data_IF_564236117139
#
_entry.id   IF_564236117139
#
_cell.length_a   1.000
_cell.length_b   1.000
_cell.length_c   1.000
_cell.angle_alpha   90.00
_cell.angle_beta   90.00
_cell.angle_gamma   90.00
#
_symmetry.space_group_name_H-M   'P 1'
#
loop_
_entity.id
_entity.type
_entity.pdbx_description
1 polymer ?
#
# COMPACT_ATOMS: atom_id res chain seq x y z
N UNK A 1 -0.88 24.36 -19.07
CA UNK A 1 -1.08 23.10 -18.15
C UNK A 1 -2.10 21.93 -19.17
N UNK A 2 -1.37 21.14 -19.12
CA UNK A 2 -2.05 19.55 -20.11
C UNK A 2 -2.57 19.04 -18.11
N UNK A 3 -3.73 18.86 -18.38
CA UNK A 3 -4.23 18.29 -17.30
C UNK A 3 -3.87 16.97 -18.12
N UNK A 4 -2.97 16.05 -17.06
CA UNK A 4 -2.73 14.70 -17.25
C UNK A 4 -3.70 14.05 -16.35
N UNK A 5 -4.93 14.38 -17.48
CA UNK A 5 -5.74 12.89 -17.18
C UNK A 5 -5.19 11.80 -16.66
N UNK A 6 -5.61 11.47 -15.70
CA UNK A 6 -5.27 10.15 -15.19
C UNK A 6 -4.68 9.25 -16.08
N UNK A 7 -4.06 8.92 -17.21
CA UNK A 7 -3.69 7.72 -17.61
C UNK A 7 -4.07 6.40 -17.08
N UNK A 8 -5.35 5.60 -17.55
CA UNK A 8 -5.45 4.19 -17.03
C UNK A 8 -4.20 3.50 -17.08
N UNK A 9 -3.56 3.08 -16.19
CA UNK A 9 -2.34 2.01 -16.61
C UNK A 9 -2.73 0.99 -17.03
N UNK A 10 -3.87 0.89 -16.53
CA UNK A 10 -5.06 -0.95 -17.30
C UNK A 10 -4.68 -1.76 -16.37
N UNK A 11 -3.65 -1.63 -15.17
CA UNK A 11 -3.57 -2.53 -14.17
C UNK A 11 -4.72 -2.77 -13.37
N UNK A 12 -4.87 -4.02 -12.58
CA UNK A 12 -5.72 -4.33 -11.49
C UNK A 12 -5.37 -4.98 -11.19
N UNK A 13 -5.31 -5.13 -9.68
CA UNK A 13 -5.24 -6.06 -8.96
C UNK A 13 -6.28 -7.04 -8.73
N UNK A 14 -6.20 -8.24 -8.71
CA UNK A 14 -7.11 -9.22 -8.24
C UNK A 14 -7.65 -9.19 -6.73
N UNK A 15 -8.61 -8.99 -6.58
CA UNK A 15 -9.06 -9.00 -4.77
C UNK A 15 -9.19 -10.46 -4.47
N UNK A 16 -8.89 -11.39 -5.39
CA UNK A 16 -9.66 -13.24 -5.01
C UNK A 16 -10.63 -13.41 -4.98
N UNK A 17 -11.74 -12.35 -5.45
CA UNK A 17 -12.92 -12.97 -5.36
C UNK A 17 -13.53 -12.47 -7.23
N UNK A 18 -14.00 -13.72 -7.66
CA UNK A 18 -14.09 -13.68 -9.08
C UNK A 18 -14.84 -12.48 -9.73
N UNK A 19 -16.45 -12.92 -8.61
CA UNK A 19 -17.57 -11.67 -8.46
C UNK A 19 -17.01 -10.55 -8.54
N UNK A 20 -16.05 -9.73 -7.51
CA UNK A 20 -16.12 -8.62 -7.28
C UNK A 20 -14.88 -7.83 -8.70
N UNK A 21 -14.08 -9.14 -8.61
CA UNK A 21 -13.13 -8.75 -10.03
C UNK A 21 -13.80 -8.28 -11.31
N UNK A 22 -14.80 -8.92 -11.44
CA UNK A 22 -15.59 -8.92 -12.72
C UNK A 22 -16.61 -7.56 -12.34
N UNK A 23 -17.06 -7.07 -11.61
CA UNK A 23 -18.20 -5.53 -11.17
C UNK A 23 -16.70 -4.61 -11.11
N UNK A 24 -15.66 -5.24 -11.04
CA UNK A 24 -14.64 -3.91 -10.97
C UNK A 24 -13.28 -4.15 -12.06
N UNK A 25 -13.87 -4.88 -13.04
CA UNK A 25 -13.22 -4.98 -14.79
C UNK A 25 -12.38 -5.38 -14.50
N UNK A 26 -12.05 -6.88 -13.91
CA UNK A 26 -10.30 -7.26 -13.39
C UNK A 26 -9.18 -6.94 -12.37
N UNK A 27 -9.97 -6.00 -11.15
CA UNK A 27 -10.26 -5.96 -9.94
C UNK A 27 -9.92 -4.14 -9.44
N UNK A 28 -8.82 -4.46 -8.60
CA UNK A 28 -8.82 -3.24 -7.88
C UNK A 28 -7.96 -2.15 -8.11
N UNK A 29 -7.95 -0.64 -8.89
CA UNK A 29 -7.50 0.06 -9.66
C UNK A 29 -6.24 0.66 -8.18
N UNK A 30 -4.90 1.09 -9.41
CA UNK A 30 -4.15 1.57 -8.23
C UNK A 30 -4.76 3.23 -7.43
N UNK A 31 -4.60 3.64 -6.43
CA UNK A 31 -5.38 4.87 -5.93
C UNK A 31 -5.84 4.91 -4.45
N UNK A 32 -6.91 5.07 -4.13
CA UNK A 32 -7.31 4.99 -3.04
C UNK A 32 -8.44 4.23 -2.89
N UNK A 33 -8.71 2.98 -2.25
CA UNK A 33 -9.73 2.37 -2.41
C UNK A 33 -10.54 2.25 -0.94
N UNK A 34 -11.52 2.76 -0.75
CA UNK A 34 -12.33 2.37 0.81
C UNK A 34 -13.81 1.85 0.63
N UNK A 35 -13.43 0.31 1.69
CA UNK A 35 -14.55 -0.74 1.17
C UNK A 35 -15.78 0.35 2.78
N UNK A 36 -16.91 0.35 2.63
CA UNK A 36 -18.07 0.37 3.34
C UNK A 36 -18.86 -0.54 3.86
N UNK A 37 -19.38 -1.06 4.64
CA UNK A 37 -20.55 -1.40 5.12
C UNK A 37 -20.94 -1.64 5.98
N UNK A 38 -22.28 -2.35 6.65
CA UNK A 38 -22.76 -2.72 8.11
C UNK A 38 -21.24 -3.48 8.91
N UNK A 39 -21.35 -3.93 10.55
CA UNK A 39 -20.65 -4.31 11.26
C UNK A 39 -20.92 -5.99 10.17
N UNK A 40 -19.78 -7.30 10.78
CA UNK A 40 -20.14 -8.23 10.00
C UNK A 40 -20.05 -8.52 8.57
N UNK A 41 -20.05 -7.67 7.63
CA UNK A 41 -20.46 -7.46 6.35
C UNK A 41 -18.88 -7.97 5.41
N UNK A 42 -18.16 -8.65 6.21
CA UNK A 42 -17.10 -9.04 5.26
C UNK A 42 -15.93 -8.28 4.96
N UNK A 43 -15.90 -7.13 5.43
CA UNK A 43 -15.04 -5.97 5.21
C UNK A 43 -13.68 -6.69 5.59
N UNK A 44 -13.47 -7.13 6.53
CA UNK A 44 -12.18 -7.49 6.96
C UNK A 44 -11.66 -8.89 6.35
N UNK A 45 -12.33 -9.71 6.35
CA UNK A 45 -12.73 -11.09 5.36
C UNK A 45 -11.90 -10.69 3.72
N UNK A 46 -12.51 -9.75 3.31
CA UNK A 46 -12.22 -9.26 2.32
C UNK A 46 -10.80 -8.36 1.96
N UNK A 47 -10.15 -7.62 3.28
CA UNK A 47 -9.27 -7.23 3.54
C UNK A 47 -7.75 -8.30 3.47
N UNK A 48 -7.98 -9.30 4.17
CA UNK A 48 -7.74 -10.35 4.04
C UNK A 48 -7.36 -11.67 2.64
N UNK A 49 -8.62 -11.54 2.22
CA UNK A 49 -8.46 -11.94 0.74
C UNK A 49 -7.56 -11.11 -0.29
N UNK A 50 -7.34 -9.72 0.06
CA UNK A 50 -6.86 -9.13 -0.66
C UNK A 50 -5.25 -9.13 -0.30
N UNK A 51 -4.89 -9.02 1.07
CA UNK A 51 -3.97 -9.39 1.20
C UNK A 51 -3.24 -11.04 0.90
N UNK A 52 -4.21 -11.60 0.72
CA UNK A 52 -3.26 -13.07 0.04
C UNK A 52 -3.16 -12.90 -1.34
N UNK A 53 -4.18 -11.84 -2.35
CA UNK A 53 -3.87 -11.90 -3.76
C UNK A 53 -2.57 -10.87 -3.59
N UNK A 54 -2.23 -9.86 -2.60
CA UNK A 54 -0.54 -8.79 -2.91
C UNK A 54 0.29 -10.05 -2.57
N UNK A 55 0.50 -10.57 -1.89
CA UNK A 55 1.45 -11.57 -1.37
C UNK A 55 2.08 -12.83 -2.49
N UNK A 56 0.43 -13.06 -3.23
CA UNK A 56 0.78 -14.42 -4.47
C UNK A 56 1.44 -13.15 -5.55
N UNK A 57 0.96 -12.57 -5.65
CA UNK A 57 1.99 -11.04 -6.52
C UNK A 57 3.14 -10.48 -6.44
N UNK A 58 3.63 -11.01 -5.26
CA UNK A 58 4.83 -10.30 -4.45
C UNK A 58 4.63 -8.92 -4.50
N UNK A 59 4.02 -8.24 -4.19
CA UNK A 59 3.44 -6.87 -4.15
C UNK A 59 3.95 -6.23 -3.16
N UNK A 60 4.95 -5.77 -2.34
CA UNK A 60 5.20 -5.24 -1.06
C UNK A 60 3.85 -4.63 -0.41
N UNK A 61 3.57 -5.28 0.60
CA UNK A 61 2.24 -5.06 1.52
C UNK A 61 2.73 -4.55 2.92
N UNK A 62 1.64 -3.93 3.57
CA UNK A 62 1.71 -2.98 4.53
C UNK A 62 0.34 -3.86 5.30
N UNK A 63 -0.32 -3.98 6.68
CA UNK A 63 -1.37 -4.26 7.03
C UNK A 63 -1.03 -3.66 7.95
N UNK A 64 -2.31 -2.94 8.41
CA UNK A 64 -2.65 -1.84 9.44
C UNK A 64 -3.57 -2.23 9.98
N UNK A 65 -3.77 -3.24 11.09
CA UNK A 65 -4.64 -3.65 12.34
C UNK A 65 -4.79 -2.68 13.29
N UNK A 66 -5.77 -1.85 12.87
CA UNK A 66 -5.98 -0.70 13.64
C UNK A 66 -6.74 -0.96 14.88
N UNK A 67 -7.37 -2.34 14.73
CA UNK A 67 -8.64 -2.94 15.84
C UNK A 67 -7.67 -3.59 16.44
N UNK A 68 -6.67 -4.03 16.28
CA UNK A 68 -5.90 -5.39 17.14
C UNK A 68 -6.40 -6.34 17.25
N UNK A 69 -7.80 -6.81 16.43
CA UNK A 69 -8.17 -8.25 16.36
C UNK A 69 -7.92 -8.84 15.50
N UNK A 70 -7.48 -8.67 14.44
CA UNK A 70 -6.46 -9.78 13.46
C UNK A 70 -6.64 -11.11 14.18
N UNK A 71 -8.18 -11.93 13.94
CA UNK A 71 -7.93 -13.68 14.40
C UNK A 71 -7.33 -14.61 13.40
N UNK A 72 -5.90 -14.67 13.77
CA UNK A 72 -5.12 -15.62 13.09
C UNK A 72 -5.37 -17.02 12.11
N UNK A 73 -6.29 -17.53 13.21
CA UNK A 73 -6.44 -18.70 12.45
C UNK A 73 -7.63 -18.50 11.77
N UNK A 74 -8.71 -17.68 11.76
CA UNK A 74 -9.35 -16.97 10.90
C UNK A 74 -9.02 -16.34 9.36
N UNK A 75 -7.58 -15.53 9.46
CA UNK A 75 -6.99 -14.98 8.50
C UNK A 75 -6.22 -16.32 7.90
N UNK A 76 -5.90 -17.40 8.58
CA UNK A 76 -5.43 -18.51 7.70
C UNK A 76 -6.37 -19.22 7.00
N UNK A 77 -7.70 -19.55 7.41
CA UNK A 77 -8.39 -19.94 6.65
C UNK A 77 -9.47 -19.58 5.86
N UNK A 78 -9.21 -18.18 5.50
CA UNK A 78 -9.62 -17.24 4.66
C UNK A 78 -8.48 -17.12 3.23
N UNK A 79 -7.25 -17.17 3.93
CA UNK A 79 -6.29 -16.70 3.12
C UNK A 79 -5.97 -18.38 2.04
N UNK A 80 -6.32 -19.06 2.65
CA UNK A 80 -6.20 -20.19 2.38
C UNK A 80 -4.50 -20.77 2.57
N UNK A 81 -4.04 -20.65 4.01
CA UNK A 81 -2.66 -20.90 4.06
C UNK A 81 -2.64 -21.43 5.01
N UNK A 82 -1.68 -22.53 5.66
CA UNK A 82 -1.48 -23.76 7.07
C UNK A 82 -1.20 -22.51 8.18
N UNK A 83 -0.25 -21.58 8.27
CA UNK A 83 0.16 -20.42 8.93
C UNK A 83 0.34 -19.32 8.51
N UNK A 84 0.05 -18.10 9.65
CA UNK A 84 -0.37 -16.61 8.77
C UNK A 84 1.35 -16.46 9.09
N UNK A 85 2.23 -17.17 9.41
CA UNK A 85 3.91 -16.42 9.43
C UNK A 85 4.18 -16.81 7.95
N UNK A 86 3.42 -17.73 7.42
CA UNK A 86 3.73 -17.71 5.62
C UNK A 86 3.46 -15.73 5.07
N UNK A 87 2.74 -15.39 5.88
CA UNK A 87 2.60 -13.94 5.12
C UNK A 87 3.44 -12.57 6.13
N UNK A 88 3.46 -13.10 7.29
CA UNK A 88 3.97 -12.09 8.37
C UNK A 88 5.55 -12.43 8.64
N UNK A 89 5.84 -13.40 8.12
CA UNK A 89 7.14 -13.82 8.65
C UNK A 89 7.40 -14.34 9.68
N UNK A 90 8.48 -14.82 9.83
CA UNK A 90 8.81 -15.67 11.86
C UNK A 90 10.52 -14.99 11.88
N UNK A 91 10.29 -13.88 13.07
CA UNK A 91 11.16 -13.55 13.82
C UNK A 91 12.59 -14.51 13.98
N UNK A 92 13.61 -14.16 13.88
CA UNK A 92 15.20 -15.31 14.09
C UNK A 92 14.42 -15.05 16.01
N UNK A 93 14.93 -16.40 16.93
CA UNK A 93 14.75 -16.61 18.04
C UNK A 93 15.76 -15.36 18.95
N UNK A 94 17.08 -15.34 18.11
CA UNK A 94 18.41 -14.14 18.23
C UNK A 94 17.72 -12.98 18.37
N UNK A 95 16.53 -12.40 18.34
CA UNK A 95 16.28 -11.10 17.81
C UNK A 95 16.71 -10.42 16.74
N UNK A 96 17.53 -10.64 16.17
CA UNK A 96 18.08 -10.42 14.95
C UNK A 96 17.82 -10.81 13.88
N UNK A 97 16.98 -10.14 12.56
CA UNK A 97 16.23 -10.39 11.80
C UNK A 97 15.48 -11.49 11.62
N UNK A 98 15.13 -12.11 10.46
CA UNK A 98 14.03 -13.00 10.28
C UNK A 98 14.29 -14.18 10.20
N UNK A 99 13.92 -15.19 10.45
CA UNK A 99 14.25 -16.67 10.05
C UNK A 99 13.13 -16.96 8.81
N UNK A 100 11.94 -16.01 8.69
CA UNK A 100 11.20 -16.30 7.41
C UNK A 100 11.12 -14.83 7.46
N UNK A 101 11.39 -14.40 5.90
CA UNK A 101 11.10 -13.02 6.27
C UNK A 101 9.86 -12.75 5.65
N UNK A 102 9.06 -11.23 5.99
CA UNK A 102 7.52 -11.38 5.66
C UNK A 102 7.28 -10.72 4.49
N UNK A 103 5.99 -11.38 3.70
CA UNK A 103 5.66 -11.36 2.43
C UNK A 103 4.66 -9.97 3.06
N UNK A 104 4.22 -9.84 3.73
CA UNK A 104 2.94 -8.36 4.29
C UNK A 104 3.32 -8.27 5.51
N UNK A 105 4.26 -6.66 5.94
CA UNK A 105 4.46 -6.64 6.78
C UNK A 105 3.06 -6.05 7.86
N UNK A 106 2.94 -6.42 9.24
CA UNK A 106 2.00 -6.11 9.90
C UNK A 106 2.58 -5.16 11.07
N UNK A 107 1.20 -4.55 11.21
CA UNK A 107 0.83 -3.54 12.37
C UNK A 107 -0.18 -3.33 13.20
N UNK A 108 0.07 -3.39 14.56
CA UNK A 108 -1.44 -2.91 15.01
C UNK A 108 -1.36 -1.16 15.67
N UNK A 109 -0.67 -0.64 14.84
CA UNK A 109 -0.45 1.11 15.34
C UNK A 109 -1.74 1.67 14.67
N UNK A 110 -1.99 2.18 16.22
CA UNK A 110 -4.04 2.70 15.54
C UNK A 110 -3.80 4.28 15.49
N UNK A 111 -2.51 4.81 16.22
CA UNK A 111 -2.60 6.49 16.10
C UNK A 111 -2.37 6.75 14.75
N UNK A 112 -3.41 7.77 13.97
CA UNK A 112 -3.51 7.90 12.53
C UNK A 112 -2.41 9.08 12.59
N UNK A 113 -1.60 9.62 12.98
CA UNK A 113 -0.62 10.47 12.76
C UNK A 113 0.53 9.54 12.23
N UNK A 114 1.24 8.38 13.07
CA UNK A 114 1.97 7.55 13.01
C UNK A 114 2.05 7.26 11.93
N UNK A 115 0.54 6.06 11.82
CA UNK A 115 0.30 5.30 10.35
C UNK A 115 0.19 6.10 9.51
N UNK A 116 -0.07 7.70 8.92
CA UNK A 116 0.08 8.28 7.85
C UNK A 116 1.47 8.56 7.69
N UNK A 117 1.95 9.08 8.51
CA UNK A 117 3.26 9.20 8.51
C UNK A 117 4.46 8.50 8.15
N UNK A 118 4.05 6.53 8.61
CA UNK A 118 4.22 5.97 8.45
C UNK A 118 4.40 5.65 6.68
N UNK A 119 3.34 5.24 6.45
CA UNK A 119 3.01 5.59 4.57
C UNK A 119 3.32 6.80 3.95
N UNK A 120 3.53 7.71 4.54
CA UNK A 120 4.20 8.95 3.69
C UNK A 120 5.86 8.26 3.71
N UNK A 121 6.11 7.89 4.38
CA UNK A 121 7.70 8.12 4.76
C UNK A 121 8.02 6.49 3.56
N UNK A 122 6.89 5.75 3.26
CA UNK A 122 7.35 5.27 2.67
C UNK A 122 7.12 5.00 1.27
N UNK A 123 5.69 5.67 0.71
CA UNK A 123 5.77 6.43 -0.82
C UNK A 123 6.67 7.39 -1.30
N UNK A 124 7.54 8.48 -0.13
CA UNK A 124 8.25 9.12 -0.59
C UNK A 124 9.51 8.78 -0.67
N UNK A 125 9.83 7.53 -0.34
CA UNK A 125 11.19 6.79 -0.86
C UNK A 125 10.93 5.87 -2.32
N UNK A 126 9.68 5.67 -2.72
CA UNK A 126 9.50 4.67 -3.89
C UNK A 126 9.87 6.28 -5.41
N UNK A 127 9.90 5.14 -6.31
CA UNK A 127 10.53 5.88 -7.49
C UNK A 127 9.50 6.85 -7.94
N UNK A 128 9.12 7.70 -8.83
CA UNK A 128 8.08 8.15 -9.76
C UNK A 128 7.66 7.13 -10.60
N UNK A 129 6.38 6.74 -11.11
CA UNK A 129 6.22 5.94 -12.33
C UNK A 129 5.78 7.61 -13.25
N UNK A 130 6.37 7.48 -13.78
CA UNK A 130 5.73 8.47 -15.61
C UNK A 130 5.60 7.54 -16.45
N UNK A 131 4.36 7.71 -16.94
CA UNK A 131 4.06 7.97 -18.14
C UNK A 131 4.74 8.64 -19.72
N UNK A 132 5.35 7.79 -20.62
CA UNK A 132 6.04 8.45 -21.76
C UNK A 132 5.37 8.44 -23.05
N UNK A 133 5.00 9.37 -23.52
CA UNK A 133 4.29 9.66 -24.92
C UNK A 133 5.04 9.52 -25.54
N UNK A 134 6.03 9.60 -25.91
CA UNK A 134 6.83 9.30 -27.15
C UNK A 134 7.34 7.75 -27.13
N UNK A 135 7.18 6.99 -26.29
CA UNK A 135 7.48 5.78 -26.06
C UNK A 135 6.05 4.87 -26.09
N UNK A 136 5.19 5.47 -25.24
CA UNK A 136 4.11 4.45 -24.56
C UNK A 136 4.23 3.74 -24.01
N UNK A 137 5.11 3.68 -23.25
CA UNK A 137 5.53 3.38 -22.47
C UNK A 137 5.62 3.65 -20.65
N UNK A 138 5.14 2.90 -19.65
CA UNK A 138 5.10 3.19 -18.73
C UNK A 138 6.91 3.17 -18.31
N UNK A 139 7.30 3.98 -17.04
CA UNK A 139 8.46 3.94 -16.41
C UNK A 139 8.63 4.48 -15.10
N UNK A 140 9.72 3.88 -14.57
CA UNK A 140 9.99 4.31 -13.07
C UNK A 140 11.38 5.31 -13.15
N UNK A 141 10.57 6.07 -12.51
CA UNK A 141 12.35 7.77 -12.53
C UNK A 141 12.77 7.62 -11.42
N UNK A 142 14.25 7.13 -11.21
CA UNK A 142 14.98 7.15 -10.23
C UNK A 142 15.79 8.56 -10.34
N UNK A 143 16.37 8.95 -9.31
CA UNK A 143 17.57 9.77 -8.89
C UNK A 143 19.04 8.93 -9.19
N UNK A 144 20.38 9.75 -9.19
CA UNK A 144 21.48 8.68 -8.91
C UNK A 144 21.72 8.58 -7.64
N UNK A 145 20.82 8.13 -6.48
CA UNK A 145 21.61 8.03 -5.30
C UNK A 145 21.89 6.28 -4.89
N UNK A 146 22.83 6.13 -4.51
CA UNK A 146 23.25 4.85 -4.38
C UNK A 146 22.06 3.81 -3.35
N UNK A 147 20.93 4.25 -2.54
CA UNK A 147 20.19 3.87 -2.64
C UNK A 147 18.83 3.19 -3.76
N UNK A 148 18.65 3.93 -4.69
CA UNK A 148 18.17 4.26 -6.12
C UNK A 148 18.60 2.99 -6.97
N UNK A 149 20.11 2.41 -6.43
CA UNK A 149 20.57 1.41 -7.81
C UNK A 149 20.65 0.40 -6.55
N UNK A 150 20.59 0.49 -5.20
CA UNK A 150 20.25 -0.88 -5.09
C UNK A 150 18.94 -1.10 -4.96
N UNK A 151 18.23 -0.30 -5.19
CA UNK A 151 16.40 -0.64 -5.17
C UNK A 151 16.34 -1.11 -6.42
N UNK A 152 16.85 -0.28 -7.69
CA UNK A 152 17.17 -1.32 -9.14
C UNK A 152 17.29 -2.72 -9.09
N UNK A 153 18.45 -2.87 -8.29
CA UNK A 153 19.01 -4.02 -8.32
C UNK A 153 18.50 -5.15 -7.41
N UNK A 154 17.23 -4.58 -6.45
CA UNK A 154 16.87 -5.47 -5.74
C UNK A 154 15.14 -5.66 -6.50
N UNK A 155 14.92 -4.86 -7.83
CA UNK A 155 14.06 -5.13 -8.36
C UNK A 155 14.35 -5.73 -9.61
N UNK A 156 15.43 -6.17 -9.61
CA UNK A 156 15.73 -6.80 -11.20
C UNK A 156 15.41 -5.50 -12.56
N UNK A 157 15.58 -4.47 -11.80
CA UNK A 157 15.21 -3.61 -13.45
C UNK A 157 16.40 -3.40 -13.86
N UNK A 158 16.26 -3.00 -15.20
CA UNK A 158 17.49 -2.51 -16.03
C UNK A 158 16.93 -0.91 -16.56
N UNK A 159 18.45 0.47 -16.48
CA UNK A 159 18.05 0.84 -16.54
C UNK A 159 17.86 1.12 -18.21
N UNK A 160 16.99 2.17 -19.23
CA UNK A 160 16.84 2.54 -20.32
C UNK A 160 18.52 3.50 -20.56
N UNK A 161 19.17 2.79 -21.67
CA UNK A 161 20.53 3.79 -21.57
C UNK A 161 20.26 4.65 -22.58
N UNK A 162 19.32 5.11 -23.52
CA UNK A 162 19.35 5.92 -24.27
C UNK A 162 18.78 7.23 -23.41
N UNK A 163 17.56 6.66 -22.92
CA UNK A 163 17.34 7.81 -21.83
C UNK A 163 18.07 8.35 -20.78
N UNK A 164 18.59 7.30 -20.45
CA UNK A 164 19.71 7.86 -19.59
C UNK A 164 20.96 8.85 -20.25
N UNK A 165 21.29 8.48 -21.24
CA UNK A 165 22.32 9.50 -22.22
C UNK A 165 21.73 10.85 -22.15
N UNK A 166 20.37 10.76 -22.82
CA UNK A 166 19.17 12.25 -22.53
C UNK A 166 19.10 12.81 -21.22
N UNK A 167 19.05 12.49 -20.43
CA UNK A 167 18.16 12.70 -19.03
C UNK A 167 19.31 13.06 -17.94
N UNK A 168 20.12 12.42 -18.08
CA UNK A 168 21.77 11.95 -16.78
C UNK A 168 20.39 11.41 -15.86
N UNK A 169 19.18 10.74 -16.12
CA UNK A 169 18.57 9.61 -14.71
C UNK A 169 18.21 8.70 -15.38
N UNK A 170 18.26 7.44 -13.98
CA UNK A 170 17.82 6.43 -14.81
C UNK A 170 15.97 5.83 -14.34
N UNK A 171 16.04 5.58 -15.93
CA UNK A 171 14.93 5.48 -16.10
C UNK A 171 14.52 3.76 -16.65
N UNK A 172 13.94 3.17 -15.56
CA UNK A 172 13.74 2.00 -16.10
C UNK A 172 12.01 1.35 -16.41
N UNK A 173 11.60 0.66 -17.86
CA UNK A 173 10.55 0.46 -17.91
C UNK A 173 9.56 -0.84 -17.22
N UNK A 174 9.03 -0.65 -16.57
CA UNK A 174 7.78 -1.33 -15.79
C UNK A 174 6.98 -1.88 -16.80
N UNK A 175 6.87 -2.94 -16.95
CA UNK A 175 6.18 -3.69 -17.24
C UNK A 175 4.20 -3.31 -17.01
N UNK A 176 3.28 -3.26 -18.02
CA UNK A 176 2.22 -2.65 -17.56
C UNK A 176 1.75 -3.52 -15.96
N UNK A 177 1.74 -2.64 -15.22
CA UNK A 177 0.52 -3.14 -14.14
C UNK A 177 1.81 -2.91 -12.69
N UNK A 178 2.77 -2.91 -12.56
CA UNK A 178 3.60 -3.35 -11.15
C UNK A 178 2.92 -2.38 -10.36
N UNK A 179 2.48 -2.55 -9.17
CA UNK A 179 2.14 -2.56 -7.99
C UNK A 179 3.78 -2.00 -7.28
N UNK A 180 3.78 -0.82 -6.58
CA UNK A 180 5.16 -0.24 -6.37
C UNK A 180 5.10 -0.98 -4.82
N UNK A 181 3.83 -0.69 -3.85
CA UNK A 181 3.13 -0.93 -2.67
C UNK A 181 1.84 -0.91 -2.60
N UNK A 182 1.40 -1.82 -1.65
CA UNK A 182 0.13 -1.78 -0.98
C UNK A 182 -0.08 -1.20 0.47
N UNK A 183 -1.38 -1.07 0.72
CA UNK A 183 -1.80 -0.38 2.08
C UNK A 183 -2.72 -0.94 2.29
N UNK A 184 -2.99 -1.54 3.47
CA UNK A 184 -4.77 -2.12 3.92
C UNK A 184 -4.45 -1.51 5.04
N UNK A 185 -5.56 -1.03 5.48
CA UNK A 185 -6.26 -0.17 7.22
C UNK A 185 -7.51 -0.81 7.46
N UNK A 186 -7.05 -1.77 8.60
CA UNK A 186 -8.70 -2.49 9.05
C UNK A 186 -8.27 -1.95 10.29
N UNK A 187 -9.38 -1.08 10.82
CA UNK A 187 -10.10 -0.40 9.85
C UNK A 187 -10.03 1.39 9.77
N UNK A 188 -9.92 2.11 8.98
CA UNK A 188 -10.24 3.48 9.57
C UNK A 188 -10.90 4.34 10.45
N UNK A 189 -12.09 3.79 11.22
CA UNK A 189 -12.66 4.78 12.36
C UNK A 189 -12.10 4.07 13.85
N UNK A 190 -11.05 3.09 13.64
CA UNK A 190 -10.41 2.41 14.55
C UNK A 190 -9.28 3.60 14.69
N UNK A 191 -8.99 4.00 13.97
CA UNK A 191 -7.41 5.22 14.12
C UNK A 191 -8.39 6.50 15.12
N UNK A 192 -7.11 6.44 15.90
CA UNK A 192 -7.43 7.44 17.41
C UNK A 192 -6.24 8.79 16.96
N UNK A 193 -6.51 9.80 17.38
CA UNK A 193 -5.77 10.88 16.98
C UNK A 193 -4.88 10.97 18.36
N UNK A 194 -3.54 11.47 17.98
CA UNK A 194 -2.82 11.64 19.75
C UNK A 194 -3.28 12.64 20.05
N UNK A 195 -4.14 13.45 19.97
CA UNK A 195 -4.59 14.74 21.01
C UNK A 195 -5.59 14.03 21.70
N UNK A 196 -6.86 13.05 21.16
CA UNK A 196 -7.56 12.62 21.57
C UNK A 196 -7.73 11.57 22.95
N UNK A 197 -6.46 10.89 22.82
CA UNK A 197 -5.89 10.26 23.66
C UNK A 197 -5.62 10.68 25.37
N UNK A 198 -5.58 12.18 25.60
CA UNK A 198 -5.72 12.74 26.75
C UNK A 198 -6.58 13.15 27.35
N UNK A 199 -7.69 13.63 26.44
CA UNK A 199 -8.94 14.50 27.05
C UNK A 199 -10.12 13.40 26.65
N UNK A 200 -10.59 12.48 27.66
CA UNK A 200 -12.14 11.51 27.21
C UNK A 200 -13.22 12.39 27.30
N UNK A 201 -13.65 13.75 27.43
CA UNK A 201 -14.87 14.32 27.83
C UNK A 201 -15.48 15.20 26.76
N UNK A 202 -15.42 15.05 25.84
CA UNK A 202 -16.35 15.94 24.84
C UNK A 202 -16.16 14.96 23.10
N UNK A 203 -17.33 14.45 23.32
CA UNK A 203 -17.74 13.18 22.13
C UNK A 203 -17.84 13.80 20.85
N UNK A 204 -18.50 15.07 20.57
CA UNK A 204 -18.78 15.77 19.92
C UNK A 204 -18.08 16.94 19.34
N UNK A 205 -16.92 16.52 19.85
CA UNK A 205 -15.70 18.29 19.32
C UNK A 205 -14.58 16.79 19.43
N UNK A 206 -14.17 15.57 19.75
CA UNK A 206 -13.72 14.41 19.07
C UNK A 206 -13.76 14.46 17.54
N UNK A 207 -14.77 13.86 17.41
CA UNK A 207 -15.59 13.74 16.18
C UNK A 207 -15.11 14.62 15.19
N UNK A 208 -15.78 16.02 15.22
CA UNK A 208 -14.93 17.15 14.27
C UNK A 208 -13.49 16.86 14.25
N UNK A 209 -12.83 16.82 14.98
CA UNK A 209 -11.29 16.58 15.30
C UNK A 209 -10.78 15.75 14.54
N UNK A 210 -11.22 14.87 14.99
CA UNK A 210 -10.72 13.10 14.20
C UNK A 210 -11.13 13.43 12.64
N UNK A 211 -12.21 13.86 12.03
CA UNK A 211 -12.00 14.41 10.52
C UNK A 211 -11.08 15.31 10.20
N UNK A 212 -11.19 16.16 11.05
CA UNK A 212 -10.02 17.70 10.37
C UNK A 212 -8.78 16.92 10.01
N UNK A 213 -8.23 16.19 11.30
CA UNK A 213 -6.94 15.11 11.35
C UNK A 213 -7.05 14.28 10.33
N UNK A 214 -8.07 13.60 10.02
CA UNK A 214 -7.94 12.39 9.08
C UNK A 214 -7.93 13.64 7.51
N UNK A 215 -8.75 14.36 7.68
CA UNK A 215 -8.94 15.43 6.00
C UNK A 215 -7.22 15.68 5.90
N UNK A 216 -6.41 16.14 6.89
CA UNK A 216 -4.95 16.85 6.73
C UNK A 216 -4.25 15.72 6.11
N UNK A 217 -4.30 14.38 6.98
CA UNK A 217 -3.24 13.18 6.96
C UNK A 217 -3.47 12.62 5.63
N UNK A 218 -4.82 12.27 5.02
CA UNK A 218 -5.17 11.53 3.47
C UNK A 218 -4.87 12.56 2.61
N UNK A 219 -5.02 13.54 2.76
CA UNK A 219 -4.60 14.74 1.29
C UNK A 219 -3.65 14.64 0.75
N UNK A 220 -2.54 14.65 1.70
CA UNK A 220 -1.02 14.35 1.41
C UNK A 220 -1.08 12.77 0.54
N UNK A 221 -1.41 12.07 1.29
CA UNK A 221 -1.36 10.58 1.12
C UNK A 221 -1.78 10.27 -0.32
N UNK A 222 -2.47 10.54 -0.64
CA UNK A 222 -3.70 10.68 -2.02
C UNK A 222 -3.15 11.19 -3.31
N UNK A 223 -2.56 12.53 -2.70
CA UNK A 223 -1.46 13.22 -4.17
C UNK A 223 -0.29 12.01 -3.91
N UNK A 224 0.53 11.76 -3.16
CA UNK A 224 1.46 10.79 -3.54
C UNK A 224 1.23 9.40 -4.40
N UNK A 225 0.13 8.62 -3.83
CA UNK A 225 -0.51 7.54 -4.70
C UNK A 225 -0.47 7.88 -5.86
N UNK A 226 -1.17 9.46 -6.34
CA UNK A 226 -1.24 9.30 -7.83
C UNK A 226 -0.10 9.36 -8.93
N UNK A 227 1.32 9.59 -7.91
CA UNK A 227 2.94 10.10 -8.74
C UNK A 227 3.24 8.63 -8.64
N UNK A 228 3.20 7.66 -7.73
CA UNK A 228 3.51 6.05 -7.36
C UNK A 228 2.97 5.27 -7.95
#
# INVERSE_FOLDING_TARGET
DQITASIDDGYRMSTSLLVLDMIMNGGVRSGWVTSLGLEASGKSSLAIKMMGSLAKQHIPSYFIDAEGALDTEYACAIAGISDITEYFGRKSPTGKGYELPPKIRYTDENILEKVFRFIKRILLNLPDKVYRQDTGKWYLKFTRDKSDTEMMKALGLKHDAKLYTQTGQYWCEVPHGKFQAAFIIDSLPALVTSEVGEESDKESKAIALDARAFAKEVKPVRGLLRRK
#
